data_IF_383547949491
#
_entry.id   IF_383547949491
#
_cell.length_a   1.000
_cell.length_b   1.000
_cell.length_c   1.000
_cell.angle_alpha   90.00
_cell.angle_beta   90.00
_cell.angle_gamma   90.00
#
_symmetry.space_group_name_H-M   'P 1'
#
loop_
_entity.id
_entity.type
_entity.pdbx_description
1 polymer ?
#
# COMPACT_ATOMS: atom_id res chain seq x y z
N UNK A 1 -19.09 10.91 -8.62
CA UNK A 1 -20.07 10.52 -8.34
C UNK A 1 -20.37 10.49 -6.52
N UNK A 2 -19.43 10.76 -5.97
CA UNK A 2 -18.25 11.01 -4.25
C UNK A 2 -20.22 12.05 -4.02
N UNK A 3 -20.48 11.74 -3.01
CA UNK A 3 -21.36 12.89 -2.00
C UNK A 3 -20.07 13.20 -1.22
N UNK A 4 -20.39 14.41 -0.49
CA UNK A 4 -19.51 15.41 0.17
C UNK A 4 -19.16 14.23 1.53
N UNK A 5 -20.22 13.77 2.37
CA UNK A 5 -19.91 12.71 3.35
C UNK A 5 -18.71 11.27 2.73
N UNK A 6 -18.41 10.62 1.29
CA UNK A 6 -17.44 10.10 0.68
C UNK A 6 -16.19 10.97 1.25
N UNK A 7 -16.56 11.95 0.51
CA UNK A 7 -15.08 12.90 0.56
C UNK A 7 -14.42 13.12 2.08
N UNK A 8 -15.20 13.92 2.50
CA UNK A 8 -14.91 13.62 4.26
C UNK A 8 -14.43 12.71 5.22
N UNK A 9 -15.16 11.53 4.68
CA UNK A 9 -14.33 9.98 4.93
C UNK A 9 -13.14 9.66 4.65
N UNK A 10 -12.55 9.77 3.22
CA UNK A 10 -11.68 9.78 2.73
C UNK A 10 -10.48 10.87 3.41
N UNK A 11 -10.70 12.32 2.91
CA UNK A 11 -9.68 13.29 3.27
C UNK A 11 -9.31 13.89 1.88
N UNK A 12 -9.18 15.05 1.44
CA UNK A 12 -8.62 15.42 0.05
C UNK A 12 -7.31 14.89 0.21
N UNK A 13 -6.60 15.30 0.71
CA UNK A 13 -4.92 14.73 0.52
C UNK A 13 -4.75 13.37 0.40
N UNK A 14 -6.08 12.56 1.16
CA UNK A 14 -5.57 10.74 0.76
C UNK A 14 -6.16 10.50 -0.55
N UNK A 15 -6.97 11.27 -1.20
CA UNK A 15 -7.46 10.72 -2.47
C UNK A 15 -6.39 11.28 -3.40
N UNK A 16 -5.86 12.58 -3.44
CA UNK A 16 -4.62 12.92 -3.92
C UNK A 16 -3.35 12.09 -4.17
N UNK A 17 -2.75 11.66 -2.29
CA UNK A 17 -1.80 10.54 -2.60
C UNK A 17 -2.65 9.00 -3.23
N UNK A 18 -3.93 9.05 -3.21
CA UNK A 18 -4.20 7.67 -4.33
C UNK A 18 -3.88 7.39 -5.58
N UNK A 19 -4.56 8.75 -6.27
CA UNK A 19 -4.61 9.10 -7.44
C UNK A 19 -3.02 9.46 -8.03
N UNK A 20 -2.31 9.73 -7.12
CA UNK A 20 -0.98 9.83 -7.80
C UNK A 20 0.12 8.87 -6.98
N UNK A 21 0.50 8.43 -6.07
CA UNK A 21 1.64 8.27 -5.87
C UNK A 21 0.90 6.26 -6.09
N UNK A 22 0.16 6.39 -5.38
CA UNK A 22 -0.12 4.71 -5.14
C UNK A 22 -0.85 4.15 -6.64
N UNK A 23 -1.20 4.97 -7.74
CA UNK A 23 -1.27 4.58 -8.66
C UNK A 23 -0.26 4.39 -9.71
N UNK A 24 0.82 5.23 -9.46
CA UNK A 24 1.96 4.99 -9.61
C UNK A 24 2.58 3.68 -9.32
N UNK A 25 2.84 3.61 -7.93
CA UNK A 25 3.41 2.18 -7.50
C UNK A 25 2.52 0.72 -7.95
N UNK A 26 1.02 0.84 -8.41
CA UNK A 26 -0.04 -0.45 -9.41
C UNK A 26 1.09 -0.23 -10.60
N UNK A 27 0.88 0.86 -11.30
CA UNK A 27 1.71 0.66 -12.49
C UNK A 27 2.70 0.24 -12.67
N UNK A 28 3.86 0.52 -11.95
CA UNK A 28 5.14 0.14 -12.08
C UNK A 28 5.12 -1.40 -11.73
N UNK A 29 4.36 -1.90 -10.48
CA UNK A 29 4.01 -3.23 -10.78
C UNK A 29 3.04 -3.93 -11.69
N UNK A 30 2.65 -3.56 -12.24
CA UNK A 30 1.76 -4.01 -13.38
C UNK A 30 3.20 -4.18 -14.62
N UNK A 31 3.65 -3.20 -14.86
CA UNK A 31 4.66 -3.15 -16.04
C UNK A 31 5.93 -4.04 -15.65
N UNK A 32 6.20 -4.22 -14.08
CA UNK A 32 7.35 -5.12 -14.17
C UNK A 32 6.45 -7.19 -14.10
N UNK A 33 5.74 -6.88 -13.34
CA UNK A 33 5.09 -8.09 -13.36
C UNK A 33 4.57 -8.62 -14.80
N UNK A 34 3.87 -7.76 -16.17
CA UNK A 34 4.06 -8.31 -17.35
C UNK A 34 5.10 -8.73 -18.21
N UNK A 35 6.42 -7.79 -17.81
CA UNK A 35 7.32 -8.21 -18.34
C UNK A 35 8.31 -9.60 -18.16
N UNK A 36 8.27 -9.51 -16.64
CA UNK A 36 8.67 -10.51 -16.08
C UNK A 36 8.59 -11.89 -15.09
N UNK A 37 7.36 -11.71 -15.00
CA UNK A 37 6.40 -12.65 -14.73
C UNK A 37 6.02 -13.86 -15.59
N UNK A 38 5.97 -13.82 -16.75
CA UNK A 38 5.99 -14.61 -18.14
C UNK A 38 7.32 -15.10 -18.19
N UNK A 39 8.20 -14.35 -18.09
CA UNK A 39 9.53 -14.25 -18.71
C UNK A 39 10.56 -15.17 -17.58
N UNK A 40 10.98 -14.87 -16.72
CA UNK A 40 11.87 -15.87 -15.31
C UNK A 40 11.16 -16.95 -15.09
N UNK A 41 10.08 -17.72 -14.93
CA UNK A 41 9.86 -18.85 -14.59
C UNK A 41 9.90 -19.37 -16.50
N UNK A 42 9.41 -19.03 -17.58
CA UNK A 42 9.69 -19.83 -18.83
C UNK A 42 10.92 -19.84 -18.85
N UNK A 43 12.49 -19.04 -18.27
CA UNK A 43 13.64 -18.87 -18.89
C UNK A 43 13.92 -20.18 -17.79
N UNK A 44 13.64 -20.26 -16.66
CA UNK A 44 13.87 -21.06 -15.61
C UNK A 44 13.17 -22.57 -15.79
N UNK A 45 12.45 -22.89 -16.50
CA UNK A 45 11.63 -24.23 -16.15
C UNK A 45 12.81 -24.81 -18.20
N UNK A 46 12.61 -23.59 -18.82
CA UNK A 46 13.33 -24.17 -20.24
C UNK A 46 14.55 -24.65 -20.14
N UNK A 47 15.46 -23.53 -19.06
CA UNK A 47 16.71 -23.76 -19.30
C UNK A 47 16.97 -25.31 -17.92
N UNK A 48 16.17 -25.66 -17.39
CA UNK A 48 16.20 -26.70 -16.20
C UNK A 48 15.99 -28.18 -16.85
N UNK A 49 14.94 -28.00 -18.27
CA UNK A 49 14.34 -29.06 -19.27
C UNK A 49 15.51 -29.58 -20.23
N UNK A 50 16.41 -28.27 -21.20
CA UNK A 50 17.19 -28.34 -21.62
C UNK A 50 18.72 -29.19 -21.18
N UNK A 51 19.11 -28.61 -19.83
CA UNK A 51 19.54 -28.96 -18.53
C UNK A 51 19.53 -31.02 -18.38
N UNK A 52 18.32 -31.14 -18.11
CA UNK A 52 18.20 -32.57 -18.16
C UNK A 52 17.95 -33.40 -19.26
N UNK A 53 17.80 -32.36 -20.13
CA UNK A 53 17.85 -33.37 -21.32
C UNK A 53 19.68 -33.55 -21.93
N UNK A 54 20.41 -32.57 -21.78
CA UNK A 54 21.91 -33.10 -22.10
C UNK A 54 22.44 -34.06 -20.72
N UNK A 55 21.86 -33.64 -19.64
CA UNK A 55 22.92 -34.75 -18.58
C UNK A 55 21.94 -34.72 -17.32
N UNK A 56 21.18 -35.62 -16.86
CA UNK A 56 20.45 -35.80 -15.76
C UNK A 56 20.73 -35.78 -14.56
N UNK A 57 22.55 -36.08 -14.70
CA UNK A 57 23.15 -36.03 -13.38
C UNK A 57 24.00 -34.81 -12.79
N UNK A 58 23.85 -33.86 -14.11
CA UNK A 58 24.24 -32.59 -13.87
C UNK A 58 23.36 -31.56 -13.53
N UNK A 59 22.25 -31.84 -14.19
CA UNK A 59 20.83 -30.65 -13.92
C UNK A 59 20.36 -31.25 -12.42
N UNK A 60 20.44 -32.43 -11.59
CA UNK A 60 20.23 -32.49 -10.51
C UNK A 60 21.02 -31.48 -9.47
N UNK A 61 22.37 -30.90 -9.95
CA UNK A 61 22.86 -29.84 -8.76
C UNK A 61 22.21 -28.91 -8.88
N UNK A 62 21.74 -28.22 -10.11
CA UNK A 62 20.72 -26.79 -10.53
C UNK A 62 19.27 -27.07 -9.32
N UNK A 63 18.55 -28.49 -9.52
CA UNK A 63 17.76 -28.90 -8.79
C UNK A 63 17.95 -28.40 -7.37
N UNK A 64 18.87 -28.65 -7.38
CA UNK A 64 19.01 -29.01 -5.33
C UNK A 64 19.30 -27.68 -5.22
N UNK A 65 20.16 -26.59 -6.11
CA UNK A 65 20.36 -25.42 -5.48
C UNK A 65 19.25 -24.41 -5.78
N UNK A 66 18.16 -24.56 -6.73
CA UNK A 66 17.20 -23.95 -6.90
C UNK A 66 16.76 -24.20 -5.55
N UNK A 67 16.28 -25.55 -5.08
CA UNK A 67 15.44 -25.50 -4.16
C UNK A 67 16.00 -25.53 -2.76
N UNK A 68 17.20 -25.00 -2.71
CA UNK A 68 17.96 -25.00 -1.89
C UNK A 68 18.11 -23.48 -1.28
N UNK A 69 18.00 -22.45 -2.67
CA UNK A 69 17.99 -21.14 -2.45
C UNK A 69 16.67 -20.55 -2.49
N UNK A 70 15.53 -21.23 -3.03
CA UNK A 70 14.27 -20.94 -2.80
C UNK A 70 13.76 -20.86 -1.41
N UNK A 71 14.18 -21.87 -0.94
CA UNK A 71 13.94 -22.19 0.70
C UNK A 71 14.67 -21.28 1.68
N UNK A 72 15.53 -20.43 1.51
CA UNK A 72 16.23 -19.93 1.55
C UNK A 72 16.20 -18.51 1.80
N UNK A 73 15.87 -17.93 0.92
CA UNK A 73 15.41 -16.50 0.19
C UNK A 73 14.06 -16.71 0.89
N UNK A 74 12.92 -17.70 1.20
CA UNK A 74 11.90 -17.06 1.52
C UNK A 74 11.88 -16.88 3.00
N UNK A 75 12.72 -17.80 3.88
CA UNK A 75 12.93 -17.73 5.28
C UNK A 75 13.41 -16.17 5.37
N UNK A 76 14.55 -15.73 4.28
CA UNK A 76 15.05 -14.44 4.66
C UNK A 76 14.12 -13.44 4.53
N UNK A 77 13.62 -13.54 3.59
CA UNK A 77 11.75 -12.71 3.04
C UNK A 77 11.26 -12.39 4.31
N UNK A 78 10.74 -13.33 4.64
CA UNK A 78 9.61 -13.49 5.77
C UNK A 78 10.03 -13.23 7.00
N UNK A 79 11.10 -13.54 7.26
CA UNK A 79 12.23 -12.43 8.31
C UNK A 79 12.39 -11.41 8.46
N UNK A 80 12.64 -10.52 7.37
CA UNK A 80 13.04 -9.07 6.89
C UNK A 80 11.87 -8.45 7.22
N UNK A 81 10.74 -8.64 6.62
CA UNK A 81 9.59 -8.22 6.30
C UNK A 81 8.72 -8.26 7.64
N UNK A 82 9.14 -8.63 8.56
CA UNK A 82 8.59 -8.55 10.17
C UNK A 82 9.18 -8.25 10.66
N UNK A 83 10.42 -7.36 10.28
CA UNK A 83 11.33 -6.53 10.90
C UNK A 83 11.07 -4.96 10.19
N UNK A 84 11.34 -4.93 8.70
CA UNK A 84 10.47 -3.33 8.22
C UNK A 84 9.06 -3.18 8.77
N UNK A 85 7.97 -4.10 9.31
CA UNK A 85 6.86 -3.21 9.52
C UNK A 85 7.32 -2.83 10.57
N UNK A 86 7.88 -3.36 12.09
CA UNK A 86 8.11 -2.76 13.09
C UNK A 86 9.03 -1.48 13.07
N UNK A 87 9.88 -1.30 12.21
CA UNK A 87 10.85 -0.37 11.73
C UNK A 87 9.90 1.00 11.26
N UNK A 88 9.02 0.53 10.39
CA UNK A 88 7.79 1.61 10.15
C UNK A 88 7.04 2.23 10.82
N UNK A 89 6.63 1.26 12.16
CA UNK A 89 5.64 1.55 13.13
C UNK A 89 6.09 2.68 13.98
N UNK A 90 7.66 2.24 14.00
CA UNK A 90 8.55 3.20 14.80
C UNK A 90 9.25 4.58 14.25
N UNK A 91 8.89 4.81 12.57
CA UNK A 91 8.99 5.80 12.22
C UNK A 91 8.02 6.56 11.92
N UNK A 92 6.68 5.94 12.09
CA UNK A 92 5.24 6.76 12.51
C UNK A 92 5.42 7.37 13.69
N UNK A 93 5.80 6.90 14.88
CA UNK A 93 5.56 7.51 16.24
C UNK A 93 6.78 8.74 16.15
N UNK A 94 8.00 8.62 15.76
CA UNK A 94 8.82 9.60 15.36
C UNK A 94 8.23 10.85 14.31
N UNK A 95 7.47 10.10 13.09
CA UNK A 95 6.91 11.78 12.64
C UNK A 95 6.07 11.91 13.24
N UNK A 96 4.98 11.72 14.12
CA UNK A 96 4.05 12.26 15.09
C UNK A 96 5.05 13.49 16.10
N UNK A 97 5.97 12.52 16.58
CA UNK A 97 6.33 13.62 17.87
C UNK A 97 7.47 14.48 17.23
N UNK A 98 7.74 14.75 16.03
CA UNK A 98 8.34 15.78 15.07
C UNK A 98 7.75 16.78 14.89
N UNK A 99 6.17 16.03 14.41
CA UNK A 99 4.96 17.08 14.06
C UNK A 99 4.42 17.88 15.43
N UNK A 100 4.81 17.04 17.32
CA UNK A 100 4.03 17.48 18.10
C UNK A 100 4.60 18.92 18.40
N UNK A 101 6.14 18.68 18.12
CA UNK A 101 7.42 19.26 18.66
C UNK A 101 7.11 20.87 17.61
N UNK A 102 7.37 20.44 16.25
CA UNK A 102 6.84 21.68 15.26
C UNK A 102 6.04 22.64 15.74
N UNK A 103 4.56 21.72 15.71
CA UNK A 103 3.71 22.96 16.23
C UNK A 103 3.85 22.99 17.91
N UNK A 104 4.07 22.70 18.91
CA UNK A 104 4.35 23.33 19.99
C UNK A 104 5.75 24.01 20.03
N UNK A 105 6.67 24.29 18.99
CA UNK A 105 8.41 24.87 19.45
C UNK A 105 7.74 26.10 19.93
N UNK A 106 7.27 26.98 19.71
CA UNK A 106 6.59 28.09 20.68
C UNK A 106 6.42 27.80 22.45
N UNK A 107 6.19 26.77 22.80
CA UNK A 107 6.08 26.13 24.33
C UNK A 107 7.82 25.97 24.60
N UNK A 108 8.12 24.98 23.52
CA UNK A 108 9.31 24.73 24.12
C UNK A 108 10.43 25.23 23.83
N UNK A 109 10.45 26.70 23.21
CA UNK A 109 11.33 27.92 23.74
C UNK A 109 10.68 28.56 25.00
N UNK A 110 9.71 28.62 25.04
CA UNK A 110 9.10 29.55 26.26
C UNK A 110 9.63 28.76 27.79
N UNK A 111 9.55 27.81 27.25
CA UNK A 111 9.83 26.80 28.91
C UNK A 111 11.58 26.28 28.89
N UNK A 112 12.66 26.78 28.08
CA UNK A 112 13.80 26.56 27.97
C UNK A 112 14.11 24.76 27.30
N UNK A 113 13.47 24.12 26.68
CA UNK A 113 13.22 22.50 26.94
C UNK A 113 13.92 21.83 25.55
N UNK A 114 15.11 22.97 24.21
CA UNK A 114 15.12 22.38 23.58
C UNK A 114 16.47 20.94 23.58
N UNK A 115 17.06 20.91 24.72
CA UNK A 115 17.79 20.23 25.14
C UNK A 115 17.18 18.56 25.77
N UNK A 116 15.81 18.56 26.35
CA UNK A 116 14.88 17.35 26.63
C UNK A 116 14.52 17.27 25.42
N UNK A 117 13.91 17.84 24.25
CA UNK A 117 13.80 17.25 22.81
C UNK A 117 14.21 17.22 22.26
N UNK A 118 15.91 17.19 22.26
CA UNK A 118 16.54 16.83 21.35
C UNK A 118 16.94 15.54 21.76
N UNK A 119 17.17 15.33 23.09
CA UNK A 119 17.50 13.96 23.55
C UNK A 119 16.67 12.95 23.52
N UNK A 120 15.05 13.28 23.66
CA UNK A 120 13.81 12.39 23.20
C UNK A 120 14.48 11.82 21.60
N UNK A 121 14.36 13.16 20.73
CA UNK A 121 14.46 12.63 19.11
C UNK A 121 15.85 11.96 18.49
N UNK A 122 17.04 12.17 19.84
CA UNK A 122 18.10 11.02 19.34
C UNK A 122 18.00 9.80 19.65
N UNK A 123 16.98 9.29 20.90
CA UNK A 123 16.70 8.34 21.32
C UNK A 123 15.74 7.60 20.43
N UNK A 124 14.82 8.21 20.20
CA UNK A 124 13.71 7.56 18.99
C UNK A 124 14.59 7.28 17.24
N UNK A 125 15.49 8.17 17.36
CA UNK A 125 16.34 8.02 16.00
C UNK A 125 16.95 7.31 16.35
N UNK A 126 18.10 6.83 17.33
CA UNK A 126 18.85 5.66 17.15
C UNK A 126 18.42 4.03 17.46
N UNK A 127 16.99 3.92 18.54
CA UNK A 127 16.25 2.74 18.26
C UNK A 127 15.76 2.49 16.60
N UNK A 128 15.31 3.31 15.84
CA UNK A 128 15.03 3.16 14.67
C UNK A 128 16.13 2.74 13.47
N UNK A 129 17.41 3.58 14.07
CA UNK A 129 18.52 2.98 13.28
C UNK A 129 19.45 1.62 13.53
N UNK A 130 18.85 1.50 14.89
CA UNK A 130 19.82 -0.12 15.10
C UNK A 130 18.41 -1.34 14.52
N UNK A 131 17.03 -0.94 14.61
CA UNK A 131 16.05 -1.78 13.78
C UNK A 131 16.44 -2.10 12.29
N UNK A 132 16.62 -0.91 11.72
CA UNK A 132 17.15 -0.67 10.33
C UNK A 132 18.67 -1.50 9.94
N UNK A 133 19.41 -1.25 10.66
CA UNK A 133 20.29 -2.01 10.98
C UNK A 133 20.30 -3.71 10.45
N UNK A 134 19.54 -3.71 11.79
CA UNK A 134 19.65 -5.24 11.54
C UNK A 134 18.90 -6.15 10.77
N UNK A 135 17.57 -5.28 10.15
CA UNK A 135 17.06 -5.87 8.90
C UNK A 135 17.88 -5.73 7.63
N UNK A 136 18.65 -4.48 7.01
CA UNK A 136 19.64 -4.58 6.21
C UNK A 136 20.53 -5.47 6.50
N UNK A 137 20.83 -5.93 7.76
CA UNK A 137 21.93 -6.85 8.12
C UNK A 137 21.50 -8.52 7.13
N UNK A 138 20.40 -8.07 8.15
CA UNK A 138 19.61 -9.93 7.46
C UNK A 138 19.45 -9.61 5.76
N UNK A 139 18.66 -8.78 5.09
CA UNK A 139 18.77 -8.41 3.67
C UNK A 139 20.14 -8.73 3.41
N UNK A 140 21.53 -8.26 3.72
CA UNK A 140 22.57 -7.83 3.18
C UNK A 140 23.17 -9.37 3.14
N UNK A 141 23.10 -10.50 3.70
CA UNK A 141 23.39 -12.02 3.33
C UNK A 141 23.12 -12.66 2.31
N UNK A 142 21.57 -11.63 1.74
CA UNK A 142 21.03 -12.48 0.55
C UNK A 142 22.36 -12.34 -0.65
N UNK A 143 22.93 -11.70 -0.87
CA UNK A 143 23.78 -11.36 -2.55
C UNK A 143 25.10 -12.02 -1.66
N UNK A 144 25.83 -12.19 -0.93
CA UNK A 144 26.97 -13.23 -0.74
C UNK A 144 26.53 -14.97 -0.93
N UNK A 145 25.51 -15.43 -0.08
CA UNK A 145 24.73 -16.43 -0.24
C UNK A 145 24.22 -16.96 -1.72
N UNK A 146 23.39 -15.99 -2.53
CA UNK A 146 23.53 -16.50 -3.77
C UNK A 146 25.12 -16.66 -4.83
N UNK A 147 25.45 -15.63 -4.39
CA UNK A 147 27.16 -15.46 -5.00
C UNK A 147 27.62 -17.08 -5.07
N UNK A 148 28.18 -17.29 -3.27
CA UNK A 148 28.20 -18.55 -3.16
C UNK A 148 27.57 -19.29 -3.77
N UNK A 149 26.31 -19.94 -3.84
CA UNK A 149 26.12 -20.82 -4.36
C UNK A 149 25.86 -20.75 -5.99
N UNK A 150 25.71 -20.15 -6.72
CA UNK A 150 26.27 -19.62 -8.48
C UNK A 150 27.30 -20.37 -8.55
N UNK A 151 28.66 -19.47 -7.76
CA UNK A 151 30.07 -19.97 -8.23
C UNK A 151 30.42 -21.23 -7.75
N UNK A 152 29.62 -22.11 -6.53
CA UNK A 152 29.70 -23.32 -5.84
C UNK A 152 29.22 -24.55 -7.19
N UNK A 153 27.99 -24.22 -7.71
CA UNK A 153 27.67 -24.76 -8.82
C UNK A 153 28.66 -25.40 -10.19
N UNK A 154 29.18 -23.99 -10.24
CA UNK A 154 29.75 -23.26 -11.40
C UNK A 154 31.17 -24.37 -11.02
N UNK A 155 31.48 -24.75 -10.13
CA UNK A 155 32.58 -25.75 -10.18
C UNK A 155 32.40 -26.93 -9.39
N UNK A 156 31.49 -27.28 -9.23
CA UNK A 156 30.18 -28.98 -9.53
C UNK A 156 30.45 -29.20 -10.51
N UNK A 157 29.67 -28.51 -11.76
CA UNK A 157 29.23 -28.87 -13.05
C UNK A 157 31.07 -28.95 -13.48
N UNK A 158 31.35 -27.70 -13.47
CA UNK A 158 33.41 -27.65 -14.20
C UNK A 158 34.10 -29.23 -14.12
N UNK A 159 33.83 -29.40 -12.45
CA UNK A 159 34.81 -30.33 -12.21
C UNK A 159 34.36 -31.59 -12.78
N UNK A 160 32.50 -32.03 -12.20
CA UNK A 160 31.95 -33.64 -13.02
C UNK A 160 31.79 -33.42 -14.13
N UNK A 161 31.59 -32.18 -14.83
CA UNK A 161 31.06 -32.12 -16.37
C UNK A 161 33.20 -32.53 -16.75
N UNK A 162 33.77 -32.21 -16.33
CA UNK A 162 35.06 -32.25 -16.86
C UNK A 162 35.89 -33.44 -16.92
N UNK A 163 35.53 -34.51 -16.11
CA UNK A 163 35.40 -35.21 -15.93
C UNK A 163 34.70 -36.39 -16.27
N UNK A 164 33.48 -36.37 -17.18
CA UNK A 164 32.58 -37.19 -18.01
C UNK A 164 33.12 -36.62 -19.57
N UNK A 165 33.71 -35.33 -20.11
CA UNK A 165 34.19 -35.35 -20.82
C UNK A 165 35.46 -35.73 -21.54
N UNK A 166 36.13 -36.23 -20.31
CA UNK A 166 37.30 -37.34 -20.30
C UNK A 166 37.28 -38.84 -20.77
N UNK A 167 35.97 -39.18 -19.97
CA UNK A 167 35.00 -40.16 -20.45
C UNK A 167 34.21 -40.31 -21.53
N UNK A 168 34.40 -39.41 -22.65
CA UNK A 168 34.12 -39.16 -23.77
C UNK A 168 31.98 -39.40 -23.15
N UNK A 169 31.32 -39.00 -22.11
CA UNK A 169 30.04 -39.02 -22.20
C UNK A 169 29.42 -37.86 -22.07
N UNK A 170 30.36 -36.90 -22.21
CA UNK A 170 29.56 -35.04 -22.46
C UNK A 170 30.97 -34.56 -23.38
N UNK A 171 29.97 -33.86 -24.28
CA UNK A 171 31.00 -32.79 -25.86
C UNK A 171 31.17 -31.43 -24.57
N UNK A 172 32.74 -30.92 -24.80
CA UNK A 172 32.91 -29.38 -24.68
C UNK A 172 31.32 -28.41 -25.01
N UNK A 173 30.78 -28.65 -25.84
CA UNK A 173 29.72 -27.75 -25.96
C UNK A 173 28.60 -27.91 -25.14
N UNK A 174 28.66 -29.30 -24.77
CA UNK A 174 27.11 -29.36 -23.81
C UNK A 174 27.67 -28.76 -22.51
N UNK A 175 28.82 -29.09 -21.93
CA UNK A 175 29.29 -28.52 -20.78
C UNK A 175 29.50 -26.91 -20.48
N UNK A 176 29.44 -26.26 -21.82
CA UNK A 176 29.55 -24.44 -21.91
C UNK A 176 28.09 -23.87 -22.03
N UNK A 177 27.03 -25.24 -22.72
CA UNK A 177 25.50 -24.74 -22.28
C UNK A 177 24.68 -25.05 -21.25
N UNK A 178 25.41 -26.04 -20.64
CA UNK A 178 25.16 -26.34 -18.81
C UNK A 178 25.36 -25.35 -18.26
N UNK A 179 26.48 -24.79 -18.34
CA UNK A 179 27.16 -23.55 -17.52
C UNK A 179 26.11 -21.97 -17.92
N UNK A 180 26.02 -22.06 -19.30
CA UNK A 180 24.62 -20.83 -19.67
C UNK A 180 23.72 -21.23 -19.09
N UNK A 181 23.12 -22.33 -18.74
CA UNK A 181 21.57 -22.71 -18.04
C UNK A 181 21.59 -22.26 -16.88
N UNK A 182 22.81 -22.79 -16.07
CA UNK A 182 23.17 -22.69 -14.78
C UNK A 182 22.75 -21.03 -14.21
N UNK A 183 23.60 -20.24 -15.31
CA UNK A 183 23.70 -18.51 -14.78
C UNK A 183 21.68 -18.34 -15.23
N UNK A 184 21.12 -18.53 -16.12
CA UNK A 184 19.90 -18.36 -16.51
C UNK A 184 18.86 -18.79 -15.49
N UNK A 185 19.20 -20.20 -14.68
CA UNK A 185 18.31 -20.64 -13.84
C UNK A 185 18.30 -19.73 -12.64
N UNK A 186 19.63 -19.20 -12.05
CA UNK A 186 19.64 -18.41 -11.05
C UNK A 186 19.33 -16.90 -11.23
N UNK A 187 19.58 -16.86 -12.03
CA UNK A 187 19.57 -14.72 -12.58
C UNK A 187 17.64 -15.23 -12.51
N UNK A 188 17.00 -15.87 -13.25
CA UNK A 188 15.58 -16.21 -13.00
C UNK A 188 15.45 -16.41 -11.74
N UNK A 189 15.61 -17.08 -10.62
CA UNK A 189 15.23 -17.20 -9.54
C UNK A 189 15.48 -15.81 -8.37
N UNK A 190 16.67 -15.42 -9.12
CA UNK A 190 16.86 -13.43 -8.74
C UNK A 190 15.55 -12.80 -8.92
N UNK A 191 14.89 -12.96 -10.15
CA UNK A 191 14.10 -12.12 -10.68
C UNK A 191 12.95 -12.41 -9.87
N UNK A 192 12.16 -13.64 -10.24
CA UNK A 192 11.32 -14.01 -9.63
C UNK A 192 11.29 -13.19 -7.66
N UNK A 193 12.54 -13.57 -7.12
CA UNK A 193 12.60 -12.93 -6.21
C UNK A 193 11.82 -11.40 -5.77
N UNK A 194 12.77 -10.95 -7.04
CA UNK A 194 12.32 -9.03 -7.13
C UNK A 194 10.83 -9.10 -7.50
N UNK A 195 10.56 -9.73 -7.99
CA UNK A 195 8.64 -9.56 -8.01
C UNK A 195 8.02 -10.05 -7.01
N UNK A 196 8.51 -11.13 -6.19
CA UNK A 196 7.58 -10.87 -5.29
C UNK A 196 7.66 -9.72 -4.27
N UNK A 197 8.37 -9.01 -4.01
CA UNK A 197 8.44 -7.99 -2.90
C UNK A 197 8.27 -6.77 -3.98
N UNK A 198 8.09 -6.85 -4.63
CA UNK A 198 7.30 -5.51 -5.64
C UNK A 198 5.84 -5.86 -5.83
N UNK A 199 5.58 -7.14 -5.99
CA UNK A 199 3.55 -7.67 -5.54
C UNK A 199 3.29 -7.13 -4.27
N UNK A 200 4.11 -7.32 -2.82
CA UNK A 200 3.79 -6.98 -1.68
C UNK A 200 3.64 -5.78 -1.55
N UNK A 201 4.61 -4.87 -1.83
CA UNK A 201 5.04 -3.34 -1.69
C UNK A 201 3.42 -2.39 -2.13
N UNK A 202 3.28 -3.13 -3.34
CA UNK A 202 2.06 -2.76 -4.44
C UNK A 202 0.72 -3.04 -4.02
N UNK A 203 0.36 -4.32 -3.23
CA UNK A 203 -0.94 -4.39 -2.24
C UNK A 203 -1.52 -3.63 -1.93
N UNK A 204 -0.72 -2.94 -0.84
CA UNK A 204 -1.15 -1.75 -0.07
C UNK A 204 -1.78 -0.65 -0.72
N UNK A 205 -1.14 -0.41 -1.87
CA UNK A 205 -1.72 0.50 -2.91
C UNK A 205 -2.68 0.04 -3.75
N UNK A 206 -2.73 -0.93 -3.74
CA UNK A 206 -4.58 -1.71 -4.84
C UNK A 206 -5.48 -1.50 -3.94
N UNK A 207 -4.94 -2.21 -2.51
CA UNK A 207 -6.36 -1.82 -1.45
C UNK A 207 -6.84 -0.69 -1.09
N UNK A 208 -6.10 0.52 -1.22
CA UNK A 208 -6.47 1.89 -0.81
C UNK A 208 -7.00 2.42 -1.93
N UNK A 209 -6.27 2.24 -3.55
CA UNK A 209 -7.76 2.17 -4.76
C UNK A 209 -8.92 1.70 -4.72
N UNK A 210 -8.65 0.00 -4.31
CA UNK A 210 -10.02 -0.17 -4.85
C UNK A 210 -10.76 0.02 -3.43
N UNK A 211 -10.69 0.50 -2.37
CA UNK A 211 -11.66 0.80 -1.61
C UNK A 211 -12.27 2.57 -2.27
N UNK A 212 -11.32 2.84 -2.71
CA UNK A 212 -12.13 4.50 -3.24
C UNK A 212 -12.88 3.98 -4.69
N UNK A 213 -12.56 3.04 -5.44
CA UNK A 213 -13.31 2.48 -6.54
C UNK A 213 -14.81 2.08 -6.02
N UNK A 214 -14.35 0.76 -5.06
CA UNK A 214 -16.03 0.03 -4.23
C UNK A 214 -16.64 0.74 -3.65
N UNK A 215 -16.35 1.93 -3.00
CA UNK A 215 -17.24 3.26 -2.29
C UNK A 215 -18.13 3.42 -3.08
N UNK A 216 -19.33 2.92 -2.78
CA UNK A 216 -20.84 3.28 -2.91
C UNK A 216 -21.07 4.89 -2.42
N UNK A 217 -21.62 5.75 -3.27
CA UNK A 217 -21.84 7.43 -3.49
C UNK A 217 -23.74 6.84 -1.83
N UNK A 218 -22.74 7.75 -0.71
CA UNK A 218 -23.79 7.73 0.30
C UNK A 218 -25.25 8.19 -0.31
N UNK A 219 -25.33 9.22 -1.24
CA UNK A 219 -26.43 10.27 -1.81
C UNK A 219 -26.67 9.05 -3.02
N UNK A 220 -28.22 9.02 -2.82
CA UNK A 220 -28.71 7.96 -4.22
C UNK A 220 -30.12 9.08 -4.56
N UNK A 221 -30.27 8.73 -5.67
CA UNK A 221 -31.79 9.28 -6.03
C UNK A 221 -32.68 7.99 -6.05
N UNK A 222 -33.97 8.20 -5.77
CA UNK A 222 -34.46 7.53 -5.12
C UNK A 222 -35.49 6.73 -7.20
N UNK A 223 -35.74 5.89 -6.67
CA UNK A 223 -36.34 5.06 -8.24
C UNK A 223 -37.01 5.81 -9.29
N UNK A 224 -37.68 6.88 -8.94
CA UNK A 224 -38.72 7.79 -9.19
C UNK A 224 -38.44 9.19 -8.89
N UNK A 225 -37.66 9.77 -9.07
CA UNK A 225 -37.29 11.30 -8.88
C UNK A 225 -37.81 11.94 -9.28
N UNK A 226 -38.14 13.05 -8.34
CA UNK A 226 -38.90 14.50 -8.87
C UNK A 226 -38.04 15.36 -9.29
N UNK A 227 -38.49 15.43 -10.69
CA UNK A 227 -37.47 16.47 -11.47
C UNK A 227 -38.45 17.79 -11.78
N UNK A 228 -39.50 18.47 -11.39
CA UNK A 228 -39.56 20.06 -11.27
C UNK A 228 -40.35 19.77 -9.57
N UNK A 229 -39.64 21.54 -8.95
CA UNK A 229 -39.93 21.83 -7.93
C UNK A 229 -41.01 22.82 -8.42
N UNK A 230 -42.12 22.61 -7.38
CA UNK A 230 -43.68 23.35 -7.77
C UNK A 230 -43.06 24.93 -7.01
N UNK A 231 -42.32 25.02 -6.02
CA UNK A 231 -42.72 26.35 -5.54
C UNK A 231 -40.93 26.63 -4.87
N UNK A 232 -40.78 27.56 -4.17
CA UNK A 232 -39.71 27.61 -3.48
C UNK A 232 -39.85 27.05 -1.89
N UNK A 233 -40.50 26.85 -1.25
CA UNK A 233 -41.08 26.28 0.01
C UNK A 233 -40.28 25.61 0.42
N UNK A 234 -39.81 25.51 1.48
CA UNK A 234 -38.76 24.55 2.54
C UNK A 234 -39.38 24.15 3.51
N UNK A 235 -39.81 22.52 4.43
CA UNK A 235 -39.59 22.33 5.12
C UNK A 235 -38.87 21.17 6.18
N UNK A 236 -39.07 21.58 7.36
CA UNK A 236 -37.99 20.95 8.01
C UNK A 236 -39.15 20.23 8.92
N UNK A 237 -38.96 18.68 9.23
CA UNK A 237 -39.89 17.98 9.96
C UNK A 237 -38.96 16.82 10.77
N UNK A 238 -38.79 17.18 11.99
CA UNK A 238 -38.19 17.08 12.95
C UNK A 238 -36.65 16.38 12.74
N UNK A 239 -36.07 17.00 12.41
CA UNK A 239 -34.76 17.20 11.37
C UNK A 239 -33.64 16.76 12.27
N UNK A 240 -32.94 15.79 12.29
CA UNK A 240 -31.46 15.49 13.03
C UNK A 240 -30.66 14.85 11.98
N UNK A 241 -29.49 15.57 12.71
CA UNK A 241 -28.01 15.20 11.55
C UNK A 241 -27.48 15.14 12.11
N UNK A 242 -26.53 14.28 11.78
CA UNK A 242 -24.83 14.11 12.66
C UNK A 242 -23.85 13.52 11.33
N UNK A 243 -22.67 14.16 11.08
CA UNK A 243 -22.07 14.03 10.11
C UNK A 243 -21.21 12.46 10.09
N UNK A 244 -21.44 12.47 10.87
CA UNK A 244 -20.93 10.85 11.24
C UNK A 244 -21.68 9.78 11.88
N UNK A 245 -22.82 8.68 11.53
CA UNK A 245 -22.97 7.75 12.37
C UNK A 245 -22.71 6.91 13.12
N UNK A 246 -22.98 7.14 14.48
CA UNK A 246 -22.93 7.09 15.78
C UNK A 246 -21.53 7.48 16.65
N UNK A 247 -21.25 9.15 16.07
CA UNK A 247 -20.24 9.90 16.50
C UNK A 247 -20.35 10.93 17.76
N UNK A 248 -21.89 10.25 18.67
CA UNK A 248 -21.73 10.99 19.39
C UNK A 248 -23.62 11.65 19.63
N UNK A 249 -23.42 13.27 20.24
CA UNK A 249 -24.77 13.84 20.04
C UNK A 249 -24.99 14.17 18.27
N UNK A 250 -26.01 14.05 17.74
CA UNK A 250 -26.41 14.66 16.57
C UNK A 250 -26.37 16.32 16.63
N UNK A 251 -25.50 16.89 15.15
CA UNK A 251 -24.89 18.36 15.24
C UNK A 251 -26.48 19.55 14.92
N UNK A 252 -27.62 18.89 14.64
CA UNK A 252 -28.90 19.46 14.66
C UNK A 252 -29.73 18.19 15.60
N UNK A 253 -31.08 18.62 15.78
CA UNK A 253 -31.38 17.66 17.25
C UNK A 253 -33.09 18.68 16.90
N UNK A 254 -33.96 17.60 16.26
CA UNK A 254 -35.13 17.81 16.32
C UNK A 254 -35.49 19.37 15.30
N UNK A 255 -35.42 19.64 14.66
CA UNK A 255 -34.99 20.61 14.13
C UNK A 255 -36.87 20.67 13.37
N UNK A 256 -37.35 21.80 13.67
CA UNK A 256 -38.96 22.31 13.07
C UNK A 256 -38.77 23.64 12.39
N UNK A 257 -39.09 23.83 10.97
CA UNK A 257 -38.87 24.92 10.47
C UNK A 257 -39.65 24.92 9.19
N UNK A 258 -40.21 25.62 8.80
CA UNK A 258 -40.96 26.20 7.69
C UNK A 258 -41.05 27.75 6.97
N UNK A 259 -40.64 27.48 6.30
CA UNK A 259 -40.02 29.02 5.06
C UNK A 259 -41.20 28.95 3.83
N UNK A 260 -41.48 29.67 3.80
CA UNK A 260 -42.92 30.32 2.16
C UNK A 260 -42.23 30.63 1.37
N UNK A 261 -42.27 30.13 0.17
CA UNK A 261 -41.96 31.07 -1.23
C UNK A 261 -41.51 31.96 -1.31
N UNK A 262 -40.44 32.81 -1.19
CA UNK A 262 -40.15 34.33 -1.59
C UNK A 262 -39.56 34.70 -0.30
N UNK A 263 -39.76 33.98 0.95
CA UNK A 263 -39.47 34.37 1.92
C UNK A 263 -38.08 34.76 2.58
N UNK A 264 -37.93 35.57 3.08
CA UNK A 264 -35.98 35.62 3.40
C UNK A 264 -36.01 35.44 4.76
N UNK A 265 -35.16 34.70 5.18
CA UNK A 265 -34.70 34.31 6.50
C UNK A 265 -33.54 34.42 6.81
N UNK A 266 -32.84 34.82 8.40
CA UNK A 266 -32.24 35.06 9.27
C UNK A 266 -31.63 34.29 9.96
N UNK A 267 -30.38 33.41 9.43
CA UNK A 267 -29.75 32.23 10.77
C UNK A 267 -29.05 33.03 11.67
N UNK A 268 -29.15 33.28 12.84
CA UNK A 268 -28.19 33.52 13.87
C UNK A 268 -27.75 33.04 15.09
N UNK A 269 -26.82 32.85 15.43
CA UNK A 269 -26.24 32.44 15.95
C UNK A 269 -24.74 31.78 16.43
N UNK A 270 -24.06 32.04 17.90
CA UNK A 270 -22.45 31.73 17.67
C UNK A 270 -21.40 30.81 16.59
N UNK A 271 -20.68 30.49 16.95
CA UNK A 271 -19.71 29.96 16.34
C UNK A 271 -19.72 28.79 16.17
N UNK A 272 -20.12 27.33 15.44
CA UNK A 272 -20.03 26.14 16.30
C UNK A 272 -21.51 25.95 16.42
N UNK A 273 -22.83 26.85 16.00
CA UNK A 273 -23.71 26.86 16.43
C UNK A 273 -24.86 26.09 15.19
N UNK A 274 -24.18 25.01 14.14
CA UNK A 274 -24.26 24.26 12.92
C UNK A 274 -25.36 25.10 11.72
N UNK A 275 -25.34 26.58 12.01
CA UNK A 275 -25.81 26.97 10.82
C UNK A 275 -25.22 27.03 9.22
N UNK A 276 -24.21 26.29 9.17
CA UNK A 276 -23.80 25.96 7.56
C UNK A 276 -24.25 24.88 7.55
N UNK A 277 -24.23 23.38 8.76
CA UNK A 277 -25.13 22.34 8.24
C UNK A 277 -26.00 22.36 7.97
N UNK A 278 -26.97 23.25 8.46
CA UNK A 278 -28.42 23.63 8.31
C UNK A 278 -28.65 23.84 6.91
N UNK A 279 -27.91 25.14 6.48
CA UNK A 279 -28.07 25.47 4.85
C UNK A 279 -27.39 24.50 4.61
N UNK A 280 -26.60 23.60 4.54
CA UNK A 280 -26.44 22.56 3.89
C UNK A 280 -27.03 21.40 3.05
N UNK A 281 -27.70 21.18 4.73
CA UNK A 281 -28.72 19.82 4.31
C UNK A 281 -29.97 20.53 3.13
N UNK A 282 -30.59 21.81 3.24
CA UNK A 282 -31.54 22.36 1.71
C UNK A 282 -31.00 22.32 0.65
N UNK A 283 -29.69 22.29 0.20
CA UNK A 283 -28.87 21.67 -1.27
C UNK A 283 -28.78 20.37 -1.10
N UNK A 284 -28.95 19.69 -0.22
CA UNK A 284 -29.11 17.81 -0.17
C UNK A 284 -27.11 17.84 -0.50
N UNK A 285 -26.25 18.09 0.26
CA UNK A 285 -24.77 18.28 0.34
C UNK A 285 -24.55 16.70 1.32
N UNK A 286 -25.77 16.37 2.33
CA UNK A 286 -26.10 15.53 3.15
C UNK A 286 -27.39 15.30 3.32
N UNK A 287 -27.20 13.71 3.39
CA UNK A 287 -28.71 12.85 3.74
C UNK A 287 -28.92 13.59 5.27
N UNK A 288 -30.06 13.69 5.84
CA UNK A 288 -30.82 13.80 7.24
C UNK A 288 -30.42 12.51 8.04
N UNK A 289 -30.31 12.18 9.27
CA UNK A 289 -30.36 10.99 10.08
C UNK A 289 -31.17 10.68 10.64
N UNK A 290 -32.59 11.77 10.88
CA UNK A 290 -33.72 11.60 10.90
C UNK A 290 -34.64 12.49 10.44
N UNK A 291 -35.97 12.24 10.55
CA UNK A 291 -36.93 13.11 10.24
C UNK A 291 -36.82 13.79 8.41
N UNK A 292 -37.43 14.39 7.97
CA UNK A 292 -37.46 14.91 6.35
C UNK A 292 -37.68 16.11 6.18
N UNK A 293 -36.27 16.39 4.97
CA UNK A 293 -36.49 18.29 4.49
C UNK A 293 -37.42 17.99 2.91
N UNK A 294 -38.07 18.83 2.92
CA UNK A 294 -39.06 18.84 1.58
C UNK A 294 -38.38 20.60 0.83
N UNK A 295 -38.19 20.36 -0.20
CA UNK A 295 -38.52 21.49 -1.10
C UNK A 295 -39.57 21.51 -1.87
N UNK A 296 -40.22 22.97 -2.32
CA UNK A 296 -41.57 22.84 -3.36
C UNK A 296 -42.45 21.74 -3.18
N UNK A 297 -42.32 21.51 -1.97
CA UNK A 297 -43.77 20.26 -1.42
C UNK A 297 -43.67 18.86 -1.30
#
# INVERSE_FOLDING_TARGET
KFSFANIDRFSTSSLVTRLTTDVTNVQNAFQVLIRMAMRAPSMMIVALVMSFLISPRLASIYLAAVLFLGVILFLIMKSTTAYFQKVFERYDDLNESVQENVSAIRVVKAYVREDYEIGRFRKAAANIYLMFVKAELKLSWNNPLMTAVVYSCILLISWIGGHMIVAGSLTTGQLMSLLTYCMNILNSLMFLAMIFVMMTMSEASCRRIAEVIDENPSLGNPKEPVKEVKDGSIVFEHVNFAYREGSGEPVLKDINLSISSGESIGIIGGTGSAKSSLVNLISRLYDVTGGSIKVGG
#
